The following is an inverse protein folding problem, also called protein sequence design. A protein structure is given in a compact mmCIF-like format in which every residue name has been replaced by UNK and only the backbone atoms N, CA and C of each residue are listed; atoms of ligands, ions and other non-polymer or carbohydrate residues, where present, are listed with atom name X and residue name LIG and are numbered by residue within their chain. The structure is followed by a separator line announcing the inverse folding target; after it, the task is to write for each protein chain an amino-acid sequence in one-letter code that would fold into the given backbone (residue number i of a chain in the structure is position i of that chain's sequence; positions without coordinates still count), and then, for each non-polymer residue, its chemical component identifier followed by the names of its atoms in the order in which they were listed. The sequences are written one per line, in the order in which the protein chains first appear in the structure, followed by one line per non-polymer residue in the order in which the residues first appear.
data_IF_772826439239
#
_entry.id   IF_772826439239
#
_cell.length_a   1.000
_cell.length_b   1.000
_cell.length_c   1.000
_cell.angle_alpha   90.00
_cell.angle_beta   90.00
_cell.angle_gamma   90.00
#
_symmetry.space_group_name_H-M   'P 1'
#
loop_
_entity.id
_entity.type
_entity.pdbx_description
1 polymer ?
#
# COMPACT_ATOMS: atom_id res chain seq x y z
N UNK A 1 25.78 -2.37 -10.17
CA UNK A 1 24.32 -2.79 -9.85
C UNK A 1 23.13 -1.95 -10.58
N UNK A 2 21.89 -3.06 -10.76
CA UNK A 2 20.55 -2.03 -12.13
C UNK A 2 20.09 -1.37 -10.20
N UNK A 3 20.17 -0.51 -11.03
CA UNK A 3 18.90 0.73 -9.77
C UNK A 3 17.58 -0.16 -10.08
N UNK A 4 16.84 -0.69 -8.95
CA UNK A 4 15.75 -1.20 -8.54
C UNK A 4 14.85 0.04 -8.80
N UNK A 5 13.60 -0.25 -9.58
CA UNK A 5 12.79 0.58 -9.60
C UNK A 5 11.44 0.65 -8.74
N UNK A 6 11.93 1.60 -7.67
CA UNK A 6 10.71 1.59 -6.63
C UNK A 6 11.78 2.82 -5.76
N UNK A 7 10.28 3.59 -5.32
CA UNK A 7 10.65 4.84 -4.71
C UNK A 7 9.88 4.63 -3.10
N UNK A 8 10.44 5.61 -2.32
CA UNK A 8 10.23 5.53 -0.69
C UNK A 8 9.75 7.21 -0.38
N UNK A 9 8.77 6.99 0.20
CA UNK A 9 8.18 8.25 0.85
C UNK A 9 9.04 9.07 2.04
N UNK A 10 9.47 10.59 1.75
CA UNK A 10 10.23 10.80 2.78
C UNK A 10 9.29 11.12 4.51
N UNK A 11 7.91 11.41 3.87
CA UNK A 11 7.27 11.06 5.24
C UNK A 11 6.96 9.70 5.90
N UNK A 12 7.49 8.81 5.69
CA UNK A 12 7.28 7.67 6.23
C UNK A 12 8.71 7.30 6.69
N UNK A 13 9.98 7.54 6.13
CA UNK A 13 10.75 7.42 5.63
C UNK A 13 11.65 8.07 7.11
N UNK A 14 11.43 9.31 7.17
CA UNK A 14 11.84 10.10 8.33
C UNK A 14 10.83 9.29 10.10
N UNK A 15 10.28 8.75 9.89
CA UNK A 15 9.65 7.54 11.06
C UNK A 15 10.54 6.76 11.90
N UNK A 16 10.98 5.95 11.27
CA UNK A 16 12.64 4.73 11.68
C UNK A 16 11.78 3.53 12.23
N UNK A 17 10.49 3.37 12.05
CA UNK A 17 10.10 2.30 13.03
C UNK A 17 9.33 1.63 11.89
N UNK A 18 9.26 1.69 10.56
CA UNK A 18 8.79 0.37 9.77
C UNK A 18 9.50 0.93 8.21
N UNK A 19 9.67 0.22 7.56
CA UNK A 19 10.39 -0.22 6.27
C UNK A 19 9.33 0.01 5.26
N UNK A 20 9.17 0.33 3.92
CA UNK A 20 8.19 0.77 2.94
C UNK A 20 8.74 0.87 1.40
N UNK A 21 8.36 0.46 0.71
CA UNK A 21 8.52 0.87 -0.34
C UNK A 21 7.52 0.80 -1.64
N UNK A 22 6.98 2.01 -2.97
CA UNK A 22 6.08 1.74 -3.67
C UNK A 22 6.74 1.31 -4.78
N UNK A 23 6.85 0.12 -5.54
CA UNK A 23 7.58 -0.35 -7.08
C UNK A 23 6.99 0.80 -8.21
N UNK A 24 7.50 0.80 -9.38
CA UNK A 24 7.73 1.72 -10.26
C UNK A 24 7.71 0.73 -11.03
N UNK A 25 7.45 0.94 -12.54
CA UNK A 25 7.60 -0.50 -13.60
C UNK A 25 8.80 -0.77 -13.90
N UNK A 26 8.34 -2.44 -13.98
CA UNK A 26 9.80 -3.13 -13.93
C UNK A 26 9.84 -3.25 -15.66
N UNK A 27 10.84 -2.75 -16.09
CA UNK A 27 10.93 -2.77 -17.33
C UNK A 27 11.30 -4.36 -17.99
N UNK A 28 11.02 -4.68 -19.69
CA UNK A 28 11.27 -5.56 -19.81
C UNK A 28 10.59 -7.41 -19.30
N UNK A 29 9.51 -6.76 -18.47
CA UNK A 29 8.54 -7.69 -18.23
C UNK A 29 7.55 -7.47 -19.28
N UNK A 30 6.92 -8.76 -19.72
CA UNK A 30 5.84 -8.81 -20.70
C UNK A 30 4.74 -8.76 -19.94
N UNK A 31 3.74 -7.73 -19.63
CA UNK A 31 2.45 -7.60 -19.49
C UNK A 31 0.95 -7.64 -19.87
N UNK A 32 1.31 -8.48 -21.65
CA UNK A 32 0.19 -8.41 -22.03
C UNK A 32 -0.69 -9.79 -21.53
N UNK A 33 -0.76 -9.51 -20.62
CA UNK A 33 -1.19 -11.10 -19.76
C UNK A 33 -2.67 -11.18 -19.01
N UNK A 34 -3.30 -11.60 -18.47
CA UNK A 34 -4.23 -11.33 -17.25
C UNK A 34 -3.89 -11.12 -16.03
N UNK A 35 -4.32 -10.46 -14.71
CA UNK A 35 -3.49 -10.34 -13.68
C UNK A 35 -2.87 -11.07 -13.00
N UNK A 36 -3.30 -12.66 -13.20
CA UNK A 36 -2.19 -13.97 -12.20
C UNK A 36 -1.03 -14.00 -12.92
N UNK A 37 -0.95 -14.16 -14.04
CA UNK A 37 -0.26 -14.54 -15.31
C UNK A 37 1.17 -12.98 -14.68
N UNK A 38 0.43 -11.75 -15.19
CA UNK A 38 1.68 -10.82 -15.17
C UNK A 38 2.01 -10.45 -13.69
N UNK A 39 1.15 -11.21 -12.28
CA UNK A 39 2.03 -10.76 -10.86
C UNK A 39 2.81 -11.97 -10.70
N UNK A 40 2.67 -13.32 -11.41
CA UNK A 40 3.69 -14.37 -11.88
C UNK A 40 5.18 -13.35 -12.67
N UNK A 41 5.26 -12.98 -13.58
CA UNK A 41 6.07 -12.18 -14.33
C UNK A 41 6.84 -11.38 -13.23
N UNK A 42 6.29 -10.31 -12.53
CA UNK A 42 6.55 -9.44 -11.78
C UNK A 42 6.93 -10.13 -10.61
N UNK A 43 7.34 -11.20 -10.05
CA UNK A 43 7.48 -11.43 -8.67
C UNK A 43 8.69 -11.27 -8.60
N UNK A 44 9.61 -12.28 -9.26
CA UNK A 44 10.95 -11.79 -9.07
C UNK A 44 11.69 -10.85 -8.85
N UNK A 45 11.37 -9.13 -9.68
CA UNK A 45 11.23 -8.19 -9.35
C UNK A 45 11.10 -7.54 -7.76
N UNK A 46 9.87 -7.60 -7.99
CA UNK A 46 8.80 -7.19 -6.62
C UNK A 46 9.76 -8.32 -5.25
N UNK A 47 10.01 -9.45 -5.64
CA UNK A 47 11.48 -10.35 -4.20
C UNK A 47 12.77 -9.05 -3.91
N UNK A 48 13.20 -9.01 -5.30
CA UNK A 48 14.68 -8.09 -5.66
C UNK A 48 14.77 -7.03 -4.76
N UNK A 49 12.97 -6.11 -4.68
CA UNK A 49 12.89 -4.89 -4.17
C UNK A 49 12.10 -5.29 -2.90
N UNK A 50 12.03 -6.00 -2.82
CA UNK A 50 11.37 -6.85 -0.78
C UNK A 50 13.30 -6.52 -0.61
N UNK A 51 14.06 -7.73 -1.22
CA UNK A 51 14.98 -7.80 -0.47
C UNK A 51 16.10 -6.38 0.08
N UNK A 52 16.25 -5.55 -1.23
CA UNK A 52 16.45 -4.34 -1.04
C UNK A 52 16.45 -3.41 0.32
N UNK A 53 15.03 -3.35 0.44
CA UNK A 53 14.63 -2.68 1.50
C UNK A 53 14.42 -3.96 3.07
N UNK A 54 15.16 -4.88 2.48
CA UNK A 54 15.51 -5.44 4.01
C UNK A 54 13.95 -6.16 4.12
N UNK A 55 12.91 -6.33 3.74
CA UNK A 55 12.10 -7.36 4.33
C UNK A 55 11.75 -8.55 3.26
N UNK A 56 13.00 -9.05 2.77
CA UNK A 56 12.66 -10.03 1.68
C UNK A 56 12.57 -11.43 2.29
N UNK A 57 12.81 -11.25 3.97
CA UNK A 57 12.83 -12.87 4.89
C UNK A 57 11.87 -12.44 4.88
N UNK A 58 10.91 -11.60 5.62
CA UNK A 58 9.68 -11.31 6.47
C UNK A 58 8.73 -11.63 5.58
N UNK A 59 7.25 -12.40 6.78
CA UNK A 59 6.17 -13.04 6.03
C UNK A 59 5.30 -11.50 5.43
N UNK A 60 4.95 -12.14 3.86
CA UNK A 60 4.15 -11.55 3.41
C UNK A 60 2.95 -11.78 3.23
N UNK A 61 1.99 -10.49 3.56
CA UNK A 61 0.47 -10.30 4.12
C UNK A 61 0.09 -9.81 2.51
N UNK A 62 -0.66 -10.14 1.89
CA UNK A 62 -1.27 -9.32 0.44
C UNK A 62 -2.89 -9.50 0.97
N UNK A 63 -4.01 -8.43 -0.03
CA UNK A 63 -4.86 -8.64 -0.10
C UNK A 63 -5.04 -8.99 -1.49
N UNK A 64 -6.20 -9.80 -1.54
CA UNK A 64 -6.82 -10.51 -3.02
C UNK A 64 -7.54 -8.97 -3.75
N UNK A 65 -8.16 -7.87 -3.20
CA UNK A 65 -8.63 -6.49 -3.92
C UNK A 65 -9.46 -6.62 -4.32
N UNK A 66 -11.02 -6.72 -4.22
CA UNK A 66 -12.43 -6.73 -4.60
C UNK A 66 -13.26 -5.62 -4.97
N UNK A 67 -12.41 -4.39 -4.87
CA UNK A 67 -12.90 -3.14 -4.69
C UNK A 67 -13.87 -2.89 -3.64
N UNK A 68 -13.93 -4.03 -2.43
CA UNK A 68 -14.64 -3.57 -1.92
C UNK A 68 -14.50 -2.86 -0.36
N UNK A 69 -14.62 -2.53 0.66
CA UNK A 69 -14.41 -2.04 1.96
C UNK A 69 -14.14 -2.85 3.20
N UNK A 70 -13.91 -4.00 2.96
CA UNK A 70 -13.08 -5.47 3.67
C UNK A 70 -11.91 -4.79 4.11
N UNK A 71 -11.43 -5.08 5.27
CA UNK A 71 -9.92 -5.10 6.14
C UNK A 71 -9.82 -5.94 6.84
N UNK A 72 -8.49 -6.63 6.85
CA UNK A 72 -8.35 -7.79 7.62
C UNK A 72 -6.87 -7.08 8.13
N UNK A 73 -7.00 -8.19 9.60
CA UNK A 73 -6.22 -7.86 10.31
C UNK A 73 -5.47 -8.95 11.00
N UNK A 74 -4.01 -8.34 10.60
CA UNK A 74 -3.00 -9.42 10.71
C UNK A 74 -2.37 -9.91 12.80
N UNK A 75 -2.82 -10.84 13.49
CA UNK A 75 -2.99 -10.75 14.80
C UNK A 75 -2.19 -12.28 14.67
N UNK A 76 -0.52 -11.82 14.98
CA UNK A 76 0.48 -13.02 14.56
C UNK A 76 0.81 -13.53 15.63
N UNK A 77 -0.34 -14.05 16.57
CA UNK A 77 0.57 -14.77 18.41
C UNK A 77 1.30 -16.28 17.93
N UNK A 78 2.07 -16.63 16.62
CA UNK A 78 2.62 -17.83 16.68
C UNK A 78 4.05 -17.44 16.15
N UNK A 79 4.98 -18.20 16.89
CA UNK A 79 6.46 -17.74 17.07
C UNK A 79 7.07 -17.61 15.51
N UNK A 80 6.13 -18.15 14.20
CA UNK A 80 6.95 -17.98 12.88
C UNK A 80 5.65 -17.53 12.57
N UNK A 81 5.15 -16.43 11.99
CA UNK A 81 3.53 -16.57 11.01
C UNK A 81 4.59 -16.78 9.85
N UNK A 82 3.00 -17.27 9.06
CA UNK A 82 3.62 -17.44 7.40
C UNK A 82 2.96 -16.69 6.44
N UNK A 83 3.68 -15.78 5.30
CA UNK A 83 2.36 -14.71 4.60
C UNK A 83 1.58 -15.78 4.00
N UNK A 84 0.29 -15.35 3.64
CA UNK A 84 -0.76 -15.17 2.73
C UNK A 84 -1.32 -14.58 2.20
N UNK A 85 -2.04 -14.13 1.07
CA UNK A 85 -3.16 -13.36 0.64
C UNK A 85 -4.50 -13.67 1.43
N UNK A 86 -4.65 -12.53 1.79
CA UNK A 86 -5.78 -12.66 2.26
C UNK A 86 -7.45 -12.68 1.20
N UNK A 87 -8.57 -13.50 1.56
CA UNK A 87 -9.62 -13.48 0.26
C UNK A 87 -10.22 -12.23 0.51
N UNK A 88 -10.88 -11.23 -0.05
CA UNK A 88 -12.38 -10.54 -0.63
C UNK A 88 -12.12 -9.54 0.30
N UNK A 89 -10.84 -8.90 0.93
CA UNK A 89 -10.27 -7.40 1.03
C UNK A 89 -9.98 -6.90 0.38
N UNK A 90 -9.86 -5.86 0.70
CA UNK A 90 -9.04 -4.32 0.19
C UNK A 90 -7.91 -3.24 1.08
N UNK A 91 -7.86 -3.84 2.26
CA UNK A 91 -7.06 -3.31 3.30
C UNK A 91 -6.26 -4.54 4.06
N UNK A 92 -4.90 -3.97 4.44
CA UNK A 92 -4.71 -4.88 6.03
C UNK A 92 -4.44 -3.94 6.89
N UNK A 93 -4.24 -4.33 8.01
CA UNK A 93 -4.03 -3.49 9.47
C UNK A 93 -3.07 -4.57 10.41
N UNK A 94 -1.98 -4.22 11.03
CA UNK A 94 -1.38 -5.10 12.06
C UNK A 94 -0.86 -3.83 13.18
N UNK A 95 -0.40 -4.20 14.05
CA UNK A 95 0.66 -3.79 14.91
C UNK A 95 1.69 -4.87 15.11
N UNK A 96 1.95 -5.68 14.63
CA UNK A 96 2.99 -6.99 15.12
C UNK A 96 3.99 -6.75 14.22
N UNK A 97 4.95 -7.11 14.69
CA UNK A 97 6.66 -6.30 13.37
C UNK A 97 7.06 -7.65 12.98
N UNK A 98 8.03 -7.41 12.59
CA UNK A 98 8.70 -8.35 11.39
C UNK A 98 7.99 -9.15 10.42
N UNK A 99 7.21 -8.22 9.79
CA UNK A 99 6.16 -8.80 8.48
C UNK A 99 6.08 -8.23 7.69
N UNK A 100 5.78 -7.94 6.81
CA UNK A 100 5.50 -7.06 5.42
C UNK A 100 4.04 -6.96 5.16
N UNK A 101 2.93 -6.14 4.67
CA UNK A 101 1.70 -5.58 3.86
C UNK A 101 2.30 -5.21 2.99
N UNK A 102 1.36 -6.27 1.66
CA UNK A 102 1.36 -5.69 0.08
C UNK A 102 0.04 -5.53 -0.53
N UNK A 103 -0.24 -4.46 -1.46
CA UNK A 103 -1.32 -4.08 -2.30
C UNK A 103 -0.66 -3.97 -3.45
N UNK A 104 -1.60 -4.82 -4.41
CA UNK A 104 -1.23 -4.20 -5.69
C UNK A 104 -2.21 -3.40 -6.15
N UNK A 105 -1.74 -1.65 -7.14
CA UNK A 105 -2.48 -1.41 -7.63
C UNK A 105 -2.26 -0.61 -9.03
N UNK A 106 -2.42 -0.20 -10.33
CA UNK A 106 -2.75 0.29 -11.38
C UNK A 106 -4.15 0.67 -11.28
N UNK A 107 -3.03 2.77 -10.98
CA UNK A 107 -4.36 3.86 -11.16
C UNK A 107 -4.94 3.73 -9.95
N UNK A 108 -5.49 2.85 -8.84
CA UNK A 108 -6.05 3.07 -7.25
C UNK A 108 -5.13 3.70 -6.10
N UNK A 109 -5.02 3.81 -5.58
CA UNK A 109 -4.28 4.65 -4.01
C UNK A 109 -3.70 3.68 -3.54
N UNK A 110 -2.76 3.63 -3.31
CA UNK A 110 -2.70 2.74 -2.18
C UNK A 110 -2.08 3.74 -1.11
N UNK A 111 -2.98 3.56 0.25
CA UNK A 111 -2.63 4.17 1.04
C UNK A 111 -2.00 3.96 2.60
N UNK A 112 -1.20 4.22 3.18
CA UNK A 112 -0.39 3.92 3.67
C UNK A 112 -0.90 4.90 5.05
N UNK A 113 -0.98 3.90 6.41
CA UNK A 113 -1.20 4.64 7.32
C UNK A 113 -0.34 3.94 8.56
N UNK A 114 0.46 5.20 8.86
CA UNK A 114 1.79 4.75 10.14
C UNK A 114 0.32 5.33 11.82
N UNK A 115 0.90 4.65 12.25
CA UNK A 115 1.07 5.31 14.19
C UNK A 115 2.19 4.58 14.47
N UNK A 116 3.23 6.00 15.27
CA UNK A 116 4.45 6.23 15.73
C UNK A 116 4.33 5.65 17.03
N UNK A 117 3.02 6.26 17.83
CA UNK A 117 2.94 6.31 19.19
C UNK A 117 2.61 5.03 19.46
N UNK A 118 1.35 4.39 18.61
CA UNK A 118 1.20 3.36 19.45
C UNK A 118 1.65 2.32 17.97
N UNK A 119 2.61 2.15 17.68
CA UNK A 119 3.37 1.11 16.88
C UNK A 119 2.52 0.29 16.17
N UNK A 120 1.45 0.64 14.98
CA UNK A 120 0.64 0.18 13.94
C UNK A 120 0.65 0.30 12.74
N UNK A 121 0.46 0.10 11.85
CA UNK A 121 0.41 0.32 10.32
C UNK A 121 -0.61 0.03 9.88
N UNK A 122 -1.19 0.30 8.62
CA UNK A 122 -2.34 0.07 7.82
C UNK A 122 -1.83 0.19 6.32
N UNK A 123 -2.15 -0.78 5.76
CA UNK A 123 -1.85 -0.12 4.11
C UNK A 123 -3.15 -0.87 3.16
N UNK A 124 -4.19 0.25 2.63
CA UNK A 124 -5.35 0.33 2.07
C UNK A 124 -5.02 0.45 0.48
N UNK A 125 -5.79 -0.41 -0.21
CA UNK A 125 -6.14 0.02 -1.66
C UNK A 125 -7.33 0.63 -1.69
N UNK A 126 -7.53 1.55 -1.85
CA UNK A 126 -8.58 2.82 -2.40
C UNK A 126 -8.43 2.97 -3.67
N UNK A 127 -9.51 2.51 -5.00
CA UNK A 127 -9.74 3.06 -5.84
C UNK A 127 -10.88 4.06 -5.56
N UNK A 128 -12.31 3.83 -7.02
CA UNK A 128 -13.05 4.37 -6.97
C UNK A 128 -14.08 3.84 -5.88
N UNK A 129 -14.29 2.38 -5.96
CA UNK A 129 -15.45 2.01 -5.48
C UNK A 129 -14.95 1.70 -3.78
N UNK A 130 -13.51 1.42 -3.75
CA UNK A 130 -13.13 1.43 -2.18
C UNK A 130 -13.43 3.10 -1.03
N UNK A 131 -13.29 3.90 -1.62
CA UNK A 131 -13.47 5.59 -1.83
C UNK A 131 -14.69 5.83 -1.31
N UNK A 132 -15.24 5.65 -2.84
CA UNK A 132 -17.20 5.84 -1.99
C UNK A 132 -17.86 4.63 -0.89
N UNK A 133 -17.10 3.45 -0.83
CA UNK A 133 -17.35 2.94 0.47
C UNK A 133 -16.62 3.52 1.63
N UNK A 134 -15.83 4.63 2.01
CA UNK A 134 -15.26 4.93 2.82
C UNK A 134 -14.19 4.16 3.80
N UNK A 135 -13.56 3.16 2.59
CA UNK A 135 -12.55 2.37 3.11
C UNK A 135 -11.38 3.06 4.22
N UNK A 136 -11.25 4.02 3.87
CA UNK A 136 -9.90 4.66 4.39
C UNK A 136 -10.02 5.07 6.10
N UNK A 137 -11.28 5.80 5.97
CA UNK A 137 -12.14 5.92 7.43
C UNK A 137 -12.20 4.69 7.92
N UNK A 138 -12.94 3.39 7.61
CA UNK A 138 -12.56 2.18 8.56
C UNK A 138 -11.82 1.68 8.63
N UNK A 139 -10.28 2.27 7.90
CA UNK A 139 -9.51 1.64 8.32
C UNK A 139 -8.99 2.12 9.59
N UNK A 140 -9.01 3.30 9.81
CA UNK A 140 -8.71 4.57 11.09
C UNK A 140 -9.35 3.99 12.11
N UNK A 141 -10.56 3.66 12.17
CA UNK A 141 -11.93 3.64 13.29
C UNK A 141 -11.15 1.77 13.79
N UNK A 142 -10.81 1.25 12.70
CA UNK A 142 -10.34 -0.36 13.27
C UNK A 142 -9.04 0.03 13.94
N UNK A 143 -8.28 0.62 13.37
CA UNK A 143 -7.03 0.56 14.05
C UNK A 143 -6.97 1.61 15.62
N UNK A 144 -7.74 2.29 16.12
CA UNK A 144 -8.08 2.96 16.71
C UNK A 144 -9.08 2.16 17.64
N UNK A 145 -9.95 1.03 17.17
CA UNK A 145 -10.32 0.66 17.96
C UNK A 145 -9.78 -1.06 18.66
N UNK A 146 -8.79 -1.66 17.83
CA UNK A 146 -8.25 -2.60 17.76
C UNK A 146 -6.41 -2.49 18.23
N UNK A 147 -6.21 -1.51 17.96
CA UNK A 147 -4.84 -1.09 18.55
C UNK A 147 -4.72 0.15 19.42
N UNK A 148 -5.91 0.86 19.92
CA UNK A 148 -5.87 1.81 20.83
C UNK A 148 -5.07 3.28 20.14
N UNK A 149 -4.88 3.15 18.67
CA UNK A 149 -4.17 4.07 17.61
C UNK A 149 -4.80 5.67 17.62
N UNK A 150 -4.65 6.78 17.85
CA UNK A 150 -4.96 7.93 17.61
C UNK A 150 -4.60 8.21 16.18
N UNK A 151 -6.25 9.19 15.70
CA UNK A 151 -5.69 9.59 14.55
C UNK A 151 -4.65 11.16 14.44
N UNK A 152 -4.99 11.49 15.55
CA UNK A 152 -4.27 12.54 15.63
C UNK A 152 -2.53 12.55 15.47
N UNK A 153 -2.05 11.03 16.06
CA UNK A 153 -0.46 10.42 16.03
C UNK A 153 -0.37 10.33 14.50
N UNK A 154 -1.59 9.64 13.89
CA UNK A 154 -0.90 8.68 12.20
C UNK A 154 -0.66 9.53 11.20
N UNK A 155 0.32 9.13 10.50
CA UNK A 155 0.75 9.96 9.62
C UNK A 155 -0.06 9.33 7.74
N UNK A 156 -0.32 9.54 7.69
CA UNK A 156 -1.04 8.69 6.03
C UNK A 156 -0.12 9.71 4.77
N UNK A 157 0.06 8.52 3.87
CA UNK A 157 0.88 8.75 2.68
C UNK A 157 -0.36 8.13 1.76
N UNK A 158 -0.48 9.04 0.59
CA UNK A 158 -0.93 8.11 -0.67
C UNK A 158 0.27 8.57 -1.66
N UNK A 159 -0.13 6.86 -2.39
CA UNK A 159 0.87 6.73 -3.51
C UNK A 159 0.20 7.53 -5.06
N UNK A 160 1.06 7.73 -5.92
CA UNK A 160 1.14 7.57 -7.30
C UNK A 160 -0.36 6.82 -7.31
N UNK A 161 -1.59 7.22 -7.98
CA UNK A 161 -2.30 6.86 -8.35
C UNK A 161 -3.35 8.01 -9.52
N UNK A 162 -4.63 7.74 -10.28
CA UNK A 162 -4.57 8.52 -11.29
C UNK A 162 -5.65 9.39 -10.89
N UNK A 163 -5.85 10.77 -11.87
CA UNK A 163 -6.03 11.82 -11.56
C UNK A 163 -7.05 12.45 -12.62
N UNK A 164 -7.95 13.29 -12.15
CA UNK A 164 -8.31 14.42 -13.62
C UNK A 164 -7.22 14.65 -14.05
N UNK A 165 -7.16 15.46 -15.51
CA UNK A 165 -8.23 14.88 -16.52
C UNK A 165 -8.53 13.31 -17.00
N UNK A 166 -7.24 12.43 -16.44
CA UNK A 166 -7.37 11.15 -16.95
C UNK A 166 -7.99 10.44 -16.30
N UNK A 167 -9.17 10.66 -15.24
CA UNK A 167 -10.06 10.05 -14.51
C UNK A 167 -11.15 11.35 -13.78
N UNK A 168 -12.42 10.78 -14.35
CA UNK A 168 -13.45 11.62 -13.83
C UNK A 168 -13.46 11.94 -12.27
N UNK A 169 -13.39 11.17 -11.59
CA UNK A 169 -12.99 10.75 -10.00
C UNK A 169 -11.85 11.47 -9.16
N UNK A 170 -12.07 12.22 -8.64
CA UNK A 170 -10.33 12.76 -7.80
C UNK A 170 -10.82 11.71 -6.12
N UNK A 171 -10.45 10.25 -6.33
CA UNK A 171 -10.05 10.01 -5.04
C UNK A 171 -9.40 10.43 -3.98
N UNK A 172 -8.01 10.70 -4.88
CA UNK A 172 -7.24 11.24 -3.88
C UNK A 172 -7.24 11.97 -3.25
N UNK A 173 -8.32 12.98 -3.77
CA UNK A 173 -8.61 14.56 -2.96
C UNK A 173 -9.82 14.34 -1.80
N UNK A 174 -10.61 12.72 -2.47
CA UNK A 174 -11.61 12.39 -1.39
C UNK A 174 -10.85 11.31 0.03
N UNK A 175 -9.88 10.86 -0.40
CA UNK A 175 -9.22 9.94 0.80
C UNK A 175 -8.64 10.87 1.71
N UNK A 176 -7.78 11.86 0.90
CA UNK A 176 -7.53 13.16 1.70
C UNK A 176 -8.27 13.48 2.81
N UNK A 177 -10.04 14.08 2.06
CA UNK A 177 -11.16 14.69 3.19
C UNK A 177 -11.95 13.80 4.40
N UNK A 178 -11.47 12.42 3.54
CA UNK A 178 -11.98 10.52 4.69
C UNK A 178 -10.84 11.29 5.53
N UNK A 179 -9.20 11.28 5.35
CA UNK A 179 -8.32 11.61 7.00
C UNK A 179 -8.60 12.61 7.58
N UNK A 180 -8.81 13.42 7.49
CA UNK A 180 -9.08 15.23 7.76
C UNK A 180 -10.70 14.73 8.76
N UNK A 181 -11.65 14.55 8.24
CA UNK A 181 -12.78 13.87 9.14
C UNK A 181 -12.88 13.09 10.19
N UNK A 182 -11.64 12.31 10.17
CA UNK A 182 -10.91 11.44 11.08
C UNK A 182 -10.24 12.10 12.25
N UNK A 183 -10.07 13.10 11.68
CA UNK A 183 -9.25 13.92 12.28
C UNK A 183 -7.55 13.18 12.30
N UNK A 184 -7.09 12.96 11.43
CA UNK A 184 -5.82 12.92 10.81
C UNK A 184 -5.05 14.08 10.20
N UNK A 185 -4.06 14.41 11.02
CA UNK A 185 -3.12 15.64 11.47
C UNK A 185 -2.06 15.88 10.13
N UNK A 186 -1.41 14.77 9.67
CA UNK A 186 -0.54 14.44 9.22
C UNK A 186 -0.46 13.55 8.07
N UNK A 187 -1.07 14.68 6.76
CA UNK A 187 -1.79 13.61 5.65
C UNK A 187 -0.31 14.01 4.34
N UNK A 188 0.32 13.26 3.59
CA UNK A 188 1.04 13.59 2.41
C UNK A 188 0.48 12.96 1.51
N UNK A 189 0.11 13.76 0.17
CA UNK A 189 0.41 13.01 -1.21
C UNK A 189 1.22 13.46 -2.10
N UNK A 190 1.46 11.91 -2.69
CA UNK A 190 2.87 12.53 -4.07
C UNK A 190 2.23 12.95 -5.01
N UNK A 191 0.86 13.10 -4.97
CA UNK A 191 0.44 14.44 -6.40
C UNK A 191 0.69 13.60 -8.01
N UNK A 192 0.93 12.39 -7.71
CA UNK A 192 1.22 12.13 -9.20
C UNK A 192 0.17 11.37 -9.89
N UNK A 193 0.40 11.23 -10.70
CA UNK A 193 -0.46 10.95 -11.92
C UNK A 193 -0.17 9.99 -12.45
N UNK A 194 -0.77 8.47 -12.03
CA UNK A 194 -0.17 7.29 -12.90
C UNK A 194 -0.50 6.97 -14.79
N UNK A 195 -1.08 8.06 -14.90
CA UNK A 195 -1.41 7.99 -16.48
C UNK A 195 -0.60 9.18 -16.88
N UNK A 196 -0.46 9.77 -15.88
CA UNK A 196 0.34 11.33 -16.87
C UNK A 196 2.33 10.42 -17.10
N UNK A 197 2.73 9.77 -16.53
CA UNK A 197 4.03 9.31 -16.50
C UNK A 197 4.06 7.73 -16.92
N UNK A 198 3.62 7.22 -17.99
CA UNK A 198 3.89 5.57 -17.66
C UNK A 198 5.02 4.73 -18.46
N UNK A 199 6.16 6.12 -18.34
CA UNK A 199 7.57 5.36 -18.26
C UNK A 199 7.78 4.61 -16.56
N UNK A 200 7.27 5.46 -15.52
CA UNK A 200 7.66 4.78 -14.20
C UNK A 200 6.01 4.08 -13.39
N UNK A 201 4.90 4.18 -14.18
CA UNK A 201 4.28 3.53 -13.50
C UNK A 201 3.21 2.79 -14.46
N UNK A 202 2.55 1.60 -14.28
CA UNK A 202 1.89 1.13 -14.91
C UNK A 202 0.02 1.91 -14.84
N UNK A 203 -0.92 2.06 -15.51
CA UNK A 203 -1.61 2.96 -15.86
C UNK A 203 -3.27 1.64 -16.01
N UNK A 204 -3.71 1.39 -15.90
CA UNK A 204 -4.69 0.55 -16.04
C UNK A 204 -5.65 1.09 -17.47
N UNK A 205 -5.95 2.39 -17.02
CA UNK A 205 -7.10 3.31 -17.88
C UNK A 205 -6.30 3.68 -18.98
N UNK A 206 -4.80 3.84 -19.01
CA UNK A 206 -4.19 4.99 -19.82
C UNK A 206 -3.58 3.53 -20.87
N UNK A 207 -3.69 2.47 -20.37
CA UNK A 207 -3.25 1.23 -21.50
C UNK A 207 -4.16 0.06 -21.57
N UNK A 208 -5.39 0.59 -21.48
CA UNK A 208 -6.56 -0.12 -21.71
C UNK A 208 -6.90 -1.80 -21.05
N UNK A 209 -6.43 -1.18 -19.83
CA UNK A 209 -6.44 -2.56 -19.08
C UNK A 209 -5.32 -3.92 -19.33
N UNK A 210 -4.44 -4.07 -20.42
CA UNK A 210 -3.46 -4.48 -20.83
C UNK A 210 -2.12 -3.88 -19.83
N UNK A 211 -1.84 -3.91 -18.62
CA UNK A 211 -0.79 -3.60 -17.55
C UNK A 211 -0.17 -4.43 -16.55
N UNK A 212 0.99 -4.04 -16.05
CA UNK A 212 1.45 -4.31 -14.78
C UNK A 212 0.99 -3.70 -13.66
N UNK A 213 1.33 -4.38 -12.49
CA UNK A 213 0.88 -3.79 -10.92
C UNK A 213 2.07 -3.17 -10.04
N UNK A 214 2.11 -2.00 -9.70
CA UNK A 214 2.86 -1.84 -8.73
C UNK A 214 3.02 -2.77 -7.38
N UNK A 215 3.46 -2.70 -6.66
CA UNK A 215 3.18 -3.04 -5.33
C UNK A 215 3.38 -2.06 -4.67
N UNK A 216 2.73 -2.03 -3.26
CA UNK A 216 2.95 -0.90 -2.71
C UNK A 216 2.72 -1.83 -1.06
N UNK A 217 4.12 -1.47 -0.51
CA UNK A 217 4.76 -2.32 0.94
C UNK A 217 5.26 -1.65 1.87
N UNK A 218 4.56 -1.97 3.08
CA UNK A 218 5.17 -1.32 4.61
C UNK A 218 4.88 -2.21 5.34
N UNK A 219 5.92 -2.71 6.40
CA UNK A 219 5.94 -3.66 7.55
C UNK A 219 6.43 -2.29 8.84
N UNK A 220 6.14 -3.14 9.86
CA UNK A 220 7.18 -2.61 11.39
C UNK A 220 8.31 -3.49 11.33
N UNK A 221 9.05 -2.40 11.77
CA UNK A 221 10.52 -3.30 12.13
C UNK A 221 10.56 -3.96 13.06
N UNK A 222 11.50 -5.09 13.49
CA UNK A 222 11.38 -5.98 14.43
C UNK A 222 11.54 -4.94 15.79
N UNK A 223 11.15 -6.04 16.62
CA UNK A 223 11.84 -4.99 18.16
C UNK A 223 13.11 -5.30 17.98
N UNK A 224 14.19 -4.38 18.85
CA UNK A 224 15.41 -4.34 18.81
C UNK A 224 15.36 -5.90 19.83
N UNK A 225 16.26 -6.79 19.74
CA UNK A 225 16.83 -7.70 21.23
C UNK A 225 17.95 -6.60 21.51
N UNK A 226 17.54 -6.34 22.91
CA UNK A 226 18.86 -5.80 23.57
C UNK A 226 19.46 -6.93 23.90
#
# INVERSE_FOLDING_TARGET
MVKLPFEQFPALSAIGICRHAFTQRIPDVDVLHDKAEVLKRLDAAHREIRDAIGVGDWPLFTAQQIHGNKIEVVDSCSHRPVGREFPGCDGIITNQRGLVLGVYVADCCAVYIVDPKTPAIGLIHSGRKGTELDIVTKAIRQMMDRFGSDPADMIVQLSPCIRPPHYEVDFASEIVRQCRASHVKTIHDSGVCTACDLKHYYSYRAEKGKTGRMLALLGLNPAIEE
#
